data_IF_285224353587
#
_entry.id   IF_285224353587
#
_cell.length_a   1.000
_cell.length_b   1.000
_cell.length_c   1.000
_cell.angle_alpha   90.00
_cell.angle_beta   90.00
_cell.angle_gamma   90.00
#
_symmetry.space_group_name_H-M   'P 1'
#
loop_
_entity.id
_entity.type
_entity.pdbx_description
1 polymer ?
#
# COMPACT_ATOMS: atom_id res chain seq x y z
N UNK A 1 18.30 7.11 -15.50
CA UNK A 1 19.50 7.02 -15.44
C UNK A 1 19.56 7.06 -17.03
N UNK A 2 19.94 8.07 -18.00
CA UNK A 2 19.38 7.99 -19.11
C UNK A 2 21.14 7.80 -19.89
N UNK A 3 22.19 8.25 -19.22
CA UNK A 3 23.82 8.04 -19.60
C UNK A 3 24.65 7.51 -19.00
N UNK A 4 24.17 6.20 -18.58
CA UNK A 4 24.84 5.44 -18.20
C UNK A 4 24.96 4.43 -18.95
N UNK A 5 26.16 3.83 -19.80
CA UNK A 5 26.37 2.99 -20.59
C UNK A 5 26.37 1.29 -20.31
N UNK A 6 27.24 1.45 -18.87
CA UNK A 6 27.55 0.24 -18.53
C UNK A 6 26.39 -0.46 -17.35
N UNK A 7 25.71 -1.81 -17.56
CA UNK A 7 25.20 -2.03 -16.71
C UNK A 7 25.67 -2.40 -15.39
N UNK A 8 25.07 -1.62 -14.37
CA UNK A 8 25.55 -1.79 -12.74
C UNK A 8 24.83 -2.90 -11.90
N UNK A 9 24.65 -3.87 -12.70
CA UNK A 9 24.40 -5.40 -12.20
C UNK A 9 25.46 -5.77 -11.39
N UNK A 10 25.33 -5.91 -9.63
CA UNK A 10 26.21 -6.37 -8.91
C UNK A 10 27.10 -5.06 -8.50
N UNK A 11 26.58 -3.70 -9.18
CA UNK A 11 27.77 -2.59 -8.13
C UNK A 11 26.53 -1.57 -7.23
N UNK A 12 25.38 -1.96 -8.17
CA UNK A 12 24.66 -0.72 -7.19
C UNK A 12 23.72 -1.39 -6.69
N UNK A 13 23.30 -0.90 -5.24
CA UNK A 13 21.87 -0.98 -4.22
C UNK A 13 20.72 -0.48 -4.82
N UNK A 14 19.70 -0.79 -4.82
CA UNK A 14 18.45 0.31 -5.01
C UNK A 14 17.48 0.06 -3.80
N UNK A 15 17.07 1.31 -3.22
CA UNK A 15 16.29 1.32 -2.39
C UNK A 15 15.25 1.93 -2.63
N UNK A 16 14.07 1.67 -2.43
CA UNK A 16 13.07 1.85 -2.38
C UNK A 16 12.52 2.33 -0.82
N UNK A 17 12.29 4.22 -1.56
CA UNK A 17 11.54 5.07 -0.54
C UNK A 17 9.96 5.18 -0.06
N UNK A 18 9.41 4.74 0.84
CA UNK A 18 8.57 4.72 1.30
C UNK A 18 7.84 5.99 1.91
N UNK A 19 6.47 6.50 1.27
CA UNK A 19 6.01 7.74 2.08
C UNK A 19 6.06 7.79 3.69
N UNK A 20 6.26 8.24 4.19
CA UNK A 20 6.88 8.52 5.83
C UNK A 20 5.69 7.97 6.43
N UNK A 21 6.33 7.05 7.42
CA UNK A 21 4.99 6.49 8.12
C UNK A 21 4.84 7.24 9.12
N UNK A 22 3.43 6.35 9.95
CA UNK A 22 3.05 7.83 10.66
C UNK A 22 4.44 7.26 12.05
N UNK A 23 4.89 6.30 12.00
CA UNK A 23 5.82 6.45 13.59
C UNK A 23 6.77 7.79 13.14
N UNK A 24 7.04 7.42 11.54
CA UNK A 24 7.93 8.84 11.79
C UNK A 24 7.75 10.18 11.61
N UNK A 25 6.63 10.10 11.68
CA UNK A 25 5.68 11.52 11.92
C UNK A 25 5.84 12.39 13.83
N UNK A 26 5.65 11.09 14.30
CA UNK A 26 5.48 10.74 15.76
C UNK A 26 6.47 10.62 16.33
N UNK A 27 7.61 10.85 15.91
CA UNK A 27 9.14 10.41 16.39
C UNK A 27 9.43 9.65 17.05
N UNK A 28 8.36 8.80 16.92
CA UNK A 28 8.55 6.98 17.32
C UNK A 28 9.47 5.86 16.78
N UNK A 29 10.55 6.49 15.72
CA UNK A 29 11.44 6.12 15.07
C UNK A 29 12.88 5.25 16.17
N UNK A 30 12.91 6.47 17.06
CA UNK A 30 13.54 6.05 18.15
C UNK A 30 13.64 4.60 18.98
N UNK A 31 12.41 4.12 19.20
CA UNK A 31 12.38 2.88 19.77
C UNK A 31 12.13 1.66 18.66
N UNK A 32 12.48 0.80 18.74
CA UNK A 32 11.67 -0.52 17.97
C UNK A 32 10.76 -0.93 17.45
N UNK A 33 9.89 -0.75 16.61
CA UNK A 33 8.65 -0.93 15.88
C UNK A 33 7.80 -1.83 16.65
N UNK A 34 6.62 -1.91 17.05
CA UNK A 34 5.73 -3.02 17.84
C UNK A 34 5.69 -4.46 17.00
N UNK A 35 6.29 -3.87 15.60
CA UNK A 35 5.77 -5.51 15.46
C UNK A 35 7.09 -6.15 15.62
N UNK A 36 8.16 -5.60 15.57
CA UNK A 36 9.45 -6.40 15.81
C UNK A 36 9.22 -6.98 16.67
N UNK A 37 9.18 -6.43 18.03
CA UNK A 37 9.12 -6.88 19.59
C UNK A 37 7.84 -8.49 19.40
N UNK A 38 6.48 -7.60 18.81
CA UNK A 38 5.59 -8.81 18.61
C UNK A 38 5.96 -10.18 18.18
N UNK A 39 7.09 -9.92 16.82
CA UNK A 39 7.63 -11.14 16.27
C UNK A 39 8.48 -12.01 16.98
N UNK A 40 8.88 -11.23 17.95
CA UNK A 40 9.93 -11.53 18.59
C UNK A 40 9.91 -12.54 20.04
N UNK A 41 8.65 -11.78 20.37
CA UNK A 41 7.45 -12.28 21.93
C UNK A 41 6.20 -11.83 21.28
N UNK A 42 5.24 -13.21 21.16
CA UNK A 42 4.06 -12.46 20.32
C UNK A 42 2.96 -12.99 21.61
N UNK A 43 2.98 -11.92 22.18
CA UNK A 43 2.16 -10.93 23.12
C UNK A 43 1.59 -9.87 22.90
N UNK A 44 0.22 -10.12 22.80
CA UNK A 44 -0.23 -8.41 22.87
C UNK A 44 -0.89 -7.97 24.48
N UNK A 45 -0.47 -9.03 25.56
CA UNK A 45 -1.06 -8.88 26.88
C UNK A 45 -0.21 -7.97 27.36
N UNK A 46 -0.45 -6.52 27.94
CA UNK A 46 -0.01 -5.30 27.95
C UNK A 46 -0.13 -4.29 27.42
N UNK A 47 -0.04 -4.19 26.05
CA UNK A 47 -0.74 -3.34 25.35
C UNK A 47 -1.55 -2.50 25.63
N UNK A 48 -1.37 -0.98 25.69
CA UNK A 48 -2.54 0.16 26.44
C UNK A 48 -3.52 0.24 24.93
N UNK A 49 -4.43 1.03 25.25
CA UNK A 49 -5.44 1.53 23.65
C UNK A 49 -4.71 2.33 23.09
N UNK A 50 -4.31 2.28 21.88
CA UNK A 50 -4.05 3.16 21.14
C UNK A 50 -5.29 3.95 20.51
N UNK A 51 -5.42 4.98 20.51
CA UNK A 51 -6.73 5.77 19.79
C UNK A 51 -6.57 5.15 18.13
N UNK A 52 -7.96 5.44 17.72
CA UNK A 52 -7.98 5.24 16.23
C UNK A 52 -6.96 6.24 15.25
N UNK A 53 -6.65 5.85 14.22
CA UNK A 53 -6.03 6.68 13.30
C UNK A 53 -7.03 7.66 12.78
N UNK A 54 -6.87 9.06 12.88
CA UNK A 54 -7.23 10.07 12.61
C UNK A 54 -7.67 9.86 11.36
N UNK A 55 -8.75 10.39 10.53
CA UNK A 55 -9.13 10.46 9.16
C UNK A 55 -8.25 10.75 8.33
N UNK A 56 -8.23 12.56 9.06
CA UNK A 56 -7.12 13.69 8.34
C UNK A 56 -5.63 12.95 8.10
N UNK A 57 -4.82 12.31 9.28
CA UNK A 57 -3.91 11.44 8.81
C UNK A 57 -3.97 10.63 7.53
N UNK A 58 -4.93 10.06 7.18
CA UNK A 58 -5.16 8.86 6.14
C UNK A 58 -5.55 10.14 4.51
N UNK A 59 -6.16 11.01 4.92
CA UNK A 59 -6.53 12.27 3.61
C UNK A 59 -5.32 12.79 3.07
N UNK A 60 -4.17 13.37 4.49
CA UNK A 60 -3.32 13.80 4.45
C UNK A 60 -1.71 12.65 3.74
N UNK A 61 -2.08 11.68 4.29
CA UNK A 61 -1.14 10.58 3.69
C UNK A 61 0.28 10.76 4.55
N UNK A 62 1.68 10.12 3.71
CA UNK A 62 3.16 10.18 4.34
C UNK A 62 4.12 10.83 2.68
N UNK A 63 3.39 11.21 2.59
CA UNK A 63 4.16 12.20 1.09
C UNK A 63 5.05 13.76 2.21
N UNK A 64 6.27 13.57 2.32
CA UNK A 64 7.00 14.79 2.86
C UNK A 64 6.45 16.17 2.98
N UNK A 65 6.40 16.47 1.91
CA UNK A 65 5.97 18.15 1.46
C UNK A 65 4.49 18.35 2.14
N UNK A 66 3.54 17.22 2.20
CA UNK A 66 2.49 17.09 2.49
C UNK A 66 2.23 17.21 4.22
N UNK A 67 2.98 16.12 4.85
CA UNK A 67 2.79 15.58 6.00
C UNK A 67 3.38 15.99 7.29
N UNK A 68 4.01 17.09 6.69
CA UNK A 68 5.05 17.83 7.81
C UNK A 68 4.98 19.34 7.85
N UNK A 69 3.02 19.57 7.43
CA UNK A 69 2.57 20.69 7.46
C UNK A 69 2.68 22.20 7.65
N UNK A 70 3.71 22.09 6.46
CA UNK A 70 4.36 23.18 5.77
C UNK A 70 3.16 23.41 4.65
N UNK A 71 2.73 22.68 4.27
CA UNK A 71 1.66 23.44 2.73
C UNK A 71 0.29 23.71 3.39
N UNK A 72 -0.10 24.79 2.89
CA UNK A 72 -1.78 25.45 2.58
C UNK A 72 -2.61 24.87 2.11
N UNK A 73 -1.76 24.68 0.93
CA UNK A 73 -2.58 24.21 -0.18
C UNK A 73 -2.39 22.57 -0.69
N UNK A 74 -3.02 21.18 0.06
CA UNK A 74 -2.24 20.20 0.01
C UNK A 74 -3.30 19.72 -2.00
N UNK A 75 -4.39 20.31 -2.11
CA UNK A 75 -4.89 19.77 -3.56
C UNK A 75 -4.15 20.65 -4.69
N UNK A 76 -3.60 21.36 -4.34
CA UNK A 76 -3.07 22.24 -5.22
C UNK A 76 -1.59 21.74 -5.65
N UNK A 77 -0.84 21.02 -4.14
CA UNK A 77 0.24 19.94 -4.15
C UNK A 77 0.53 18.94 -5.05
N UNK A 78 -0.63 18.20 -4.36
CA UNK A 78 -0.78 16.83 -5.12
C UNK A 78 -1.60 16.57 -6.71
N UNK A 79 -2.20 18.16 -7.05
CA UNK A 79 -2.28 18.51 -8.39
C UNK A 79 -0.97 18.88 -9.49
N UNK A 80 0.12 19.24 -8.93
CA UNK A 80 1.27 19.64 -9.33
C UNK A 80 2.42 18.11 -9.21
N UNK A 81 1.99 17.42 -8.02
CA UNK A 81 2.70 16.09 -8.41
C UNK A 81 2.30 15.13 -8.98
N UNK A 82 0.51 15.60 -9.67
CA UNK A 82 0.28 14.17 -10.55
C UNK A 82 0.63 14.58 -12.06
N UNK A 83 0.15 15.95 -12.29
CA UNK A 83 1.14 16.36 -13.46
C UNK A 83 2.67 16.22 -13.85
N UNK A 84 3.63 16.57 -12.54
CA UNK A 84 4.43 16.35 -13.14
C UNK A 84 4.85 14.53 -12.86
N UNK A 85 4.35 14.04 -12.43
CA UNK A 85 4.71 12.42 -12.38
C UNK A 85 4.28 11.94 -14.40
N UNK A 86 3.19 12.45 -14.55
CA UNK A 86 2.54 12.41 -15.83
C UNK A 86 3.35 12.61 -16.77
N UNK A 87 3.51 13.93 -17.26
CA UNK A 87 4.41 14.64 -17.93
C UNK A 87 6.24 14.40 -18.44
N UNK A 88 6.96 13.72 -16.83
CA UNK A 88 7.57 13.54 -16.74
C UNK A 88 8.65 11.98 -16.80
N UNK A 89 7.65 11.98 -15.80
CA UNK A 89 8.46 10.27 -15.04
C UNK A 89 7.43 9.49 -15.86
N UNK A 90 6.61 9.24 -16.40
CA UNK A 90 5.84 8.40 -17.22
C UNK A 90 6.12 8.54 -18.67
N UNK A 91 6.41 9.67 -19.16
CA UNK A 91 6.99 9.41 -20.39
C UNK A 91 8.40 8.97 -20.86
N UNK A 92 9.03 8.99 -19.94
CA UNK A 92 10.63 8.28 -19.81
C UNK A 92 10.44 7.26 -19.49
N UNK A 93 9.69 6.20 -18.51
CA UNK A 93 9.68 5.11 -18.03
C UNK A 93 9.32 4.38 -19.12
N UNK A 94 7.91 4.33 -19.85
CA UNK A 94 7.03 3.75 -20.17
C UNK A 94 7.52 3.54 -21.77
N UNK A 95 7.72 4.53 -22.53
CA UNK A 95 7.48 5.02 -23.99
C UNK A 95 5.71 5.38 -24.08
N UNK A 96 5.37 5.64 -22.66
CA UNK A 96 3.84 5.44 -23.11
C UNK A 96 3.21 6.74 -24.32
N UNK A 97 2.71 5.94 -24.98
CA UNK A 97 2.14 7.30 -26.50
C UNK A 97 0.90 8.63 -25.84
N UNK A 98 0.05 7.92 -25.03
CA UNK A 98 -0.78 9.12 -24.78
C UNK A 98 -0.99 8.71 -22.68
N UNK A 99 -1.21 9.78 -22.44
CA UNK A 99 -0.89 9.79 -20.91
C UNK A 99 -2.40 10.37 -20.87
N UNK A 100 -3.67 10.52 -21.26
CA UNK A 100 -4.87 10.85 -21.23
C UNK A 100 -5.35 9.30 -20.65
N UNK A 101 -4.93 8.18 -21.31
CA UNK A 101 -6.04 6.95 -20.97
C UNK A 101 -5.01 6.63 -19.62
N UNK A 102 -3.98 6.48 -19.69
CA UNK A 102 -2.77 6.30 -18.55
C UNK A 102 -3.68 7.15 -17.17
N UNK A 103 -3.59 8.36 -17.06
CA UNK A 103 -4.32 9.34 -15.88
C UNK A 103 -5.84 9.00 -15.43
N UNK A 104 -6.52 8.58 -16.55
CA UNK A 104 -7.78 7.64 -16.20
C UNK A 104 -7.28 6.50 -15.48
N UNK A 105 -6.64 5.95 -15.73
CA UNK A 105 -6.59 4.43 -15.14
C UNK A 105 -5.89 4.66 -13.83
N UNK A 106 -4.77 5.66 -13.68
CA UNK A 106 -4.22 5.72 -12.48
C UNK A 106 -5.64 6.42 -11.44
N UNK A 107 -6.66 7.36 -11.84
CA UNK A 107 -7.77 7.78 -11.06
C UNK A 107 -9.03 6.20 -10.76
N UNK A 108 -8.96 5.57 -11.63
CA UNK A 108 -9.82 4.32 -11.42
C UNK A 108 -9.11 3.23 -10.29
N UNK A 109 -8.01 3.41 -10.40
CA UNK A 109 -7.10 2.56 -9.62
C UNK A 109 -6.97 3.17 -7.93
N UNK A 110 -7.15 4.10 -8.16
CA UNK A 110 -7.08 4.94 -6.77
C UNK A 110 -8.70 4.81 -5.72
N UNK A 111 -9.38 4.72 -6.93
CA UNK A 111 -10.95 4.70 -6.46
C UNK A 111 -11.34 3.29 -6.26
N UNK A 112 -10.16 2.41 -6.41
CA UNK A 112 -9.95 0.94 -6.01
C UNK A 112 -9.25 0.49 -5.21
N UNK A 113 -8.79 1.32 -5.12
CA UNK A 113 -7.49 0.84 -3.80
C UNK A 113 -8.07 -0.16 -2.64
N UNK A 114 -6.79 -1.19 -1.98
CA UNK A 114 -7.16 -2.49 -0.95
C UNK A 114 -8.31 -3.05 -1.83
N UNK A 115 -8.78 -3.06 -2.78
CA UNK A 115 -9.44 -3.92 -3.88
C UNK A 115 -8.79 -5.01 -4.48
N UNK A 116 -9.10 -6.00 -4.61
CA UNK A 116 -8.64 -7.26 -5.70
C UNK A 116 -8.21 -6.88 -6.80
N UNK A 117 -7.15 -6.38 -7.67
CA UNK A 117 -7.04 -6.38 -8.89
C UNK A 117 -7.65 -7.45 -10.05
N UNK A 118 -8.28 -6.79 -10.50
CA UNK A 118 -9.24 -7.44 -11.37
C UNK A 118 -9.32 -6.36 -12.84
N UNK A 119 -8.07 -6.76 -13.61
CA UNK A 119 -7.75 -6.32 -14.76
C UNK A 119 -8.80 -6.28 -15.84
N UNK A 120 -9.71 -6.73 -15.94
CA UNK A 120 -10.97 -7.02 -16.98
C UNK A 120 -11.62 -6.05 -16.72
N UNK A 121 -12.16 -5.93 -15.45
CA UNK A 121 -12.76 -4.92 -14.62
C UNK A 121 -12.06 -3.74 -14.96
N UNK A 122 -11.22 -3.21 -14.68
CA UNK A 122 -10.67 -2.28 -14.67
C UNK A 122 -10.17 -1.45 -16.56
N UNK A 123 -10.20 -2.32 -17.72
CA UNK A 123 -9.83 -1.96 -18.67
C UNK A 123 -11.01 -1.89 -19.06
N UNK A 124 -12.73 -2.34 -18.88
CA UNK A 124 -13.43 -2.14 -18.87
C UNK A 124 -14.06 -0.52 -18.83
N UNK A 125 -14.17 -0.39 -17.83
CA UNK A 125 -13.76 1.15 -17.14
C UNK A 125 -13.20 2.22 -17.41
N UNK A 126 -12.05 2.08 -17.85
CA UNK A 126 -10.94 2.53 -18.15
C UNK A 126 -10.77 2.50 -20.09
N UNK A 127 -11.99 1.82 -20.25
CA UNK A 127 -12.16 1.52 -22.09
C UNK A 127 -10.82 1.19 -22.71
N UNK A 128 -10.23 0.34 -22.27
CA UNK A 128 -8.46 -0.01 -22.17
C UNK A 128 -8.20 -1.62 -22.57
N UNK A 129 -7.98 -1.84 -23.29
CA UNK A 129 -7.60 -3.37 -23.64
C UNK A 129 -6.74 -3.88 -22.80
N UNK A 130 -7.44 -5.24 -21.85
CA UNK A 130 -6.52 -5.65 -20.87
C UNK A 130 -4.61 -5.71 -21.25
N UNK A 131 -3.93 -5.91 -21.89
CA UNK A 131 -2.67 -5.46 -22.38
C UNK A 131 -2.65 -4.14 -21.88
N UNK A 132 -3.19 -3.36 -22.33
CA UNK A 132 -2.71 -2.38 -22.07
C UNK A 132 -2.83 -1.39 -20.41
N UNK A 133 -4.07 -2.19 -19.88
CA UNK A 133 -3.89 -2.31 -18.30
C UNK A 133 -2.87 -2.59 -17.41
N UNK A 134 -2.23 -4.06 -18.14
CA UNK A 134 -1.51 -4.48 -17.38
C UNK A 134 0.05 -3.87 -17.62
N UNK A 135 0.09 -3.14 -18.55
CA UNK A 135 1.15 -2.51 -18.92
C UNK A 135 1.55 -1.09 -18.24
N UNK A 136 0.17 -0.13 -17.94
CA UNK A 136 0.30 0.70 -16.94
C UNK A 136 0.14 0.46 -15.87
N UNK A 137 0.03 -0.47 -15.52
CA UNK A 137 -0.23 -0.98 -13.87
C UNK A 137 1.68 -1.30 -13.50
N UNK A 138 2.03 -1.95 -14.39
CA UNK A 138 3.33 -2.03 -14.52
C UNK A 138 4.59 -1.58 -13.87
N UNK A 139 3.81 0.10 -15.33
CA UNK A 139 4.66 1.63 -15.15
C UNK A 139 4.38 1.68 -14.10
N UNK A 140 3.10 2.04 -12.91
CA UNK A 140 2.80 2.68 -11.48
C UNK A 140 3.69 1.73 -10.96
N UNK A 141 3.49 0.25 -10.53
CA UNK A 141 4.71 -0.25 -9.77
C UNK A 141 5.63 0.12 -10.01
N UNK A 142 6.27 0.16 -10.90
CA UNK A 142 8.11 0.48 -11.10
C UNK A 142 7.94 1.92 -11.02
N UNK A 143 7.02 2.98 -11.25
CA UNK A 143 7.15 4.09 -10.38
C UNK A 143 6.95 4.34 -9.17
N UNK A 144 6.98 3.11 -8.74
CA UNK A 144 7.02 3.37 -6.87
C UNK A 144 5.18 4.08 -6.29
N UNK A 145 4.07 4.22 -7.47
CA UNK A 145 3.51 4.87 -6.84
C UNK A 145 2.18 3.80 -6.35
N UNK A 146 2.03 2.25 -7.20
CA UNK A 146 1.37 1.48 -6.71
C UNK A 146 1.89 0.49 -6.44
N UNK A 147 1.63 -0.62 -5.90
CA UNK A 147 2.17 -2.35 -5.38
C UNK A 147 0.93 -2.92 -5.09
N UNK A 148 1.67 -4.28 -5.39
CA UNK A 148 0.65 -5.36 -4.92
C UNK A 148 1.20 -6.26 -4.10
N UNK A 149 -0.27 -6.76 -3.37
CA UNK A 149 -0.24 -8.06 -2.26
C UNK A 149 -0.79 -8.97 -2.66
N UNK A 150 0.37 -10.27 -2.61
CA UNK A 150 -0.44 -11.64 -2.91
C UNK A 150 -0.71 -12.23 -2.06
N UNK A 151 -1.81 -13.44 -2.69
CA UNK A 151 -2.99 -14.15 -1.60
C UNK A 151 -1.93 -14.91 -1.00
N UNK A 152 -2.15 -14.93 0.42
CA UNK A 152 -1.63 -16.36 1.22
C UNK A 152 -2.14 -17.22 1.16
N UNK A 153 -1.34 -18.11 -0.05
CA UNK A 153 -1.90 -19.47 0.36
C UNK A 153 -0.98 -20.44 0.54
N UNK A 154 -0.84 -22.20 0.81
CA UNK A 154 -0.08 -22.65 1.02
C UNK A 154 0.70 -23.50 -0.06
N UNK A 155 0.59 -23.25 -1.46
CA UNK A 155 1.12 -23.75 -2.56
C UNK A 155 1.47 -21.98 -3.07
N UNK A 156 3.13 -22.23 -3.34
CA UNK A 156 3.83 -21.02 -3.89
C UNK A 156 3.19 -20.27 -5.01
N UNK A 157 3.00 -21.66 -6.15
CA UNK A 157 2.77 -21.25 -7.30
C UNK A 157 1.09 -20.85 -7.71
N UNK A 158 0.39 -21.34 -6.66
CA UNK A 158 -1.09 -20.67 -6.82
C UNK A 158 -1.30 -19.25 -5.94
N UNK A 159 -0.15 -18.49 -5.30
CA UNK A 159 -0.14 -17.23 -5.18
C UNK A 159 0.62 -16.37 -6.27
N UNK A 160 0.76 -17.15 -7.52
CA UNK A 160 1.20 -16.12 -8.74
C UNK A 160 -0.01 -16.28 -9.87
N UNK A 161 -1.00 -17.00 -9.50
CA UNK A 161 -1.95 -17.31 -10.36
C UNK A 161 -3.05 -16.39 -9.69
N UNK A 162 -3.19 -16.03 -8.59
CA UNK A 162 -4.53 -15.84 -8.07
C UNK A 162 -4.33 -14.33 -8.17
N UNK A 163 -5.35 -13.44 -8.26
CA UNK A 163 -5.13 -12.40 -8.42
C UNK A 163 -4.74 -11.57 -7.08
N UNK A 164 -4.10 -10.83 -7.21
CA UNK A 164 -3.65 -9.97 -5.69
C UNK A 164 -4.35 -9.32 -5.57
N UNK A 165 -4.44 -8.30 -4.42
CA UNK A 165 -4.80 -6.84 -3.37
C UNK A 165 -3.86 -6.23 -4.49
N UNK A 166 -4.48 -4.77 -4.02
CA UNK A 166 -3.11 -3.80 -5.15
C UNK A 166 -3.72 -2.59 -3.85
N UNK A 167 -2.33 -1.67 -4.04
CA UNK A 167 -2.50 -0.10 -3.01
C UNK A 167 -1.89 1.13 -3.74
N UNK A 168 -2.57 2.11 -3.65
CA UNK A 168 -1.46 2.97 -4.13
C UNK A 168 -0.62 3.23 -2.73
N UNK A 169 0.37 3.55 -3.17
CA UNK A 169 1.50 3.77 -2.55
C UNK A 169 1.62 4.40 -1.52
N UNK A 170 0.50 5.85 -1.35
CA UNK A 170 0.06 7.12 -0.70
C UNK A 170 -1.05 7.05 -0.59
N UNK A 171 -2.09 7.22 0.41
CA UNK A 171 -3.16 7.09 0.66
C UNK A 171 -3.64 8.78 0.63
N UNK A 172 -2.76 9.76 0.55
CA UNK A 172 -3.19 10.92 0.68
C UNK A 172 -3.65 11.33 -1.24
N UNK A 173 -2.53 10.79 -2.05
CA UNK A 173 -2.80 10.59 -3.05
C UNK A 173 -4.01 9.81 -3.37
N UNK A 174 -4.09 8.84 -2.88
CA UNK A 174 -5.25 7.86 -3.80
C UNK A 174 -6.60 8.75 -2.83
N UNK A 175 -6.72 9.50 -2.05
CA UNK A 175 -7.76 10.57 -1.59
C UNK A 175 -8.02 11.64 -2.80
N UNK A 176 -6.85 12.44 -2.88
CA UNK A 176 -7.05 13.14 -3.90
C UNK A 176 -6.82 12.85 -5.39
N UNK A 177 -6.70 11.63 -6.01
CA UNK A 177 -7.16 10.93 -7.18
C UNK A 177 -8.41 10.55 -7.32
N UNK A 178 -9.01 10.45 -6.02
CA UNK A 178 -10.83 9.33 -5.65
C UNK A 178 -11.36 10.84 -5.20
N UNK A 179 -10.82 12.13 -5.14
CA UNK A 179 -12.09 13.47 -5.17
C UNK A 179 -12.13 13.41 -3.95
N UNK A 180 -11.39 12.72 -2.90
CA UNK A 180 -11.81 13.19 -1.69
C UNK A 180 -10.67 14.33 -0.54
N UNK A 181 -11.51 15.39 -0.61
CA UNK A 181 -10.60 16.30 0.47
C UNK A 181 -10.22 16.10 1.22
N UNK A 182 -11.40 15.69 2.28
CA UNK A 182 -11.90 15.27 3.44
C UNK A 182 -12.34 14.14 3.37
N UNK A 183 -11.53 13.24 4.41
CA UNK A 183 -12.35 11.73 4.48
C UNK A 183 -13.39 12.04 5.40
N UNK A 184 -14.53 12.23 5.31
CA UNK A 184 -15.81 12.06 6.29
C UNK A 184 -16.01 10.30 6.81
N UNK A 185 -16.74 10.61 8.07
CA UNK A 185 -16.86 9.15 8.76
C UNK A 185 -17.87 8.28 7.72
N UNK A 186 -18.47 8.72 7.60
CA UNK A 186 -19.58 8.19 6.01
C UNK A 186 -19.12 7.44 4.87
N UNK A 187 -18.15 8.84 4.58
CA UNK A 187 -17.84 7.86 3.27
C UNK A 187 -17.74 6.51 3.04
N UNK A 188 -18.09 6.07 1.78
CA UNK A 188 -18.37 4.58 1.53
C UNK A 188 -16.64 3.78 1.15
N UNK A 189 -15.84 5.04 1.21
CA UNK A 189 -14.57 4.95 0.57
C UNK A 189 -13.71 4.77 1.58
N UNK A 190 -13.95 5.20 2.85
CA UNK A 190 -13.23 5.36 4.48
C UNK A 190 -13.00 4.20 4.45
N UNK A 191 -12.96 2.85 4.37
CA UNK A 191 -12.57 1.30 4.64
C UNK A 191 -11.35 1.44 3.73
N UNK A 192 -11.51 1.38 2.42
CA UNK A 192 -10.25 1.29 1.17
C UNK A 192 -9.33 2.40 1.76
N UNK A 193 -9.66 3.66 1.86
CA UNK A 193 -8.16 4.81 2.55
C UNK A 193 -7.36 4.84 3.81
N UNK A 194 -8.17 3.66 4.71
CA UNK A 194 -7.73 3.65 5.98
C UNK A 194 -6.95 2.39 5.43
N UNK A 195 -7.25 1.29 5.28
CA UNK A 195 -6.76 -0.08 4.85
C UNK A 195 -5.20 0.28 4.17
N UNK A 196 -5.63 1.03 2.62
CA UNK A 196 -4.06 1.88 2.39
C UNK A 196 -3.44 2.58 2.93
N UNK A 197 -3.98 3.12 3.87
CA UNK A 197 -3.06 4.04 5.32
C UNK A 197 -2.23 2.66 5.87
N UNK A 198 -3.06 2.21 6.27
CA UNK A 198 -2.45 0.81 7.19
C UNK A 198 -1.26 -0.19 6.27
N UNK A 199 -1.65 -0.41 5.41
CA UNK A 199 -1.09 -0.93 4.11
C UNK A 199 0.79 -0.24 4.01
N UNK A 200 0.45 1.05 3.29
CA UNK A 200 1.58 1.91 3.17
C UNK A 200 2.33 1.81 4.33
N UNK A 201 2.07 2.23 5.34
CA UNK A 201 2.91 1.93 7.34
C UNK A 201 3.08 0.46 7.28
N UNK A 202 2.72 -0.27 6.87
CA UNK A 202 3.21 -1.48 7.41
C UNK A 202 4.16 -1.44 6.15
N UNK A 203 3.73 -1.27 4.84
CA UNK A 203 5.25 -1.36 3.78
C UNK A 203 6.79 -1.23 4.12
N UNK A 204 6.51 0.54 4.33
CA UNK A 204 7.47 1.40 5.24
C UNK A 204 8.41 0.56 6.13
N UNK A 205 7.56 -0.18 7.75
CA UNK A 205 8.14 -0.77 8.42
C UNK A 205 8.86 -2.12 8.05
N UNK A 206 8.20 -2.78 7.46
CA UNK A 206 9.04 -3.72 7.07
C UNK A 206 9.62 -3.78 5.86
N UNK A 207 9.92 -2.80 5.05
CA UNK A 207 11.06 -2.57 4.44
C UNK A 207 12.01 -2.10 5.67
N UNK A 208 12.32 -1.28 6.15
CA UNK A 208 13.18 -0.35 6.57
C UNK A 208 13.70 -1.20 7.98
N UNK A 209 12.65 -2.11 8.54
CA UNK A 209 13.43 -3.25 9.52
C UNK A 209 13.62 -4.90 8.91
N UNK A 210 12.67 -5.40 8.25
CA UNK A 210 13.10 -6.31 7.54
C UNK A 210 12.57 -6.65 5.63
N UNK A 211 14.38 -6.16 5.34
CA UNK A 211 13.66 -6.06 3.46
C UNK A 211 14.00 -7.35 2.89
N UNK A 212 13.69 -8.84 3.21
CA UNK A 212 13.01 -10.09 3.03
C UNK A 212 11.65 -10.22 3.33
N UNK A 213 10.93 -9.29 4.16
CA UNK A 213 9.69 -9.67 4.77
C UNK A 213 8.72 -9.60 3.29
N UNK A 214 8.10 -10.20 3.45
CA UNK A 214 7.16 -10.06 2.13
C UNK A 214 5.31 -9.62 2.83
N UNK A 215 4.58 -8.76 2.70
CA UNK A 215 2.86 -8.95 2.95
C UNK A 215 1.92 -9.41 2.06
N UNK A 216 1.40 -10.45 2.47
CA UNK A 216 0.45 -11.22 1.57
C UNK A 216 -0.76 -10.63 2.43
N UNK A 217 -2.05 -11.04 1.39
CA UNK A 217 -3.46 -11.07 2.21
C UNK A 217 -4.07 -12.24 2.30
N UNK A 218 -5.14 -12.44 2.77
CA UNK A 218 -6.09 -13.50 2.87
C UNK A 218 -7.33 -12.94 3.34
N UNK A 219 -8.69 -14.01 2.67
CA UNK A 219 -10.13 -13.70 2.90
C UNK A 219 -10.94 -14.25 3.61
N UNK A 220 -11.59 -14.14 4.61
CA UNK A 220 -11.79 -15.30 5.69
C UNK A 220 -13.20 -14.22 6.44
N UNK A 221 -14.59 -14.33 5.43
CA UNK A 221 -15.74 -13.18 6.44
C UNK A 221 -15.31 -11.65 6.05
N UNK A 222 -14.12 -11.32 6.01
CA UNK A 222 -13.68 -10.24 5.63
C UNK A 222 -12.27 -10.26 5.54
N UNK A 223 -12.01 -9.20 5.00
CA UNK A 223 -10.40 -9.35 4.06
C UNK A 223 -9.20 -8.70 4.99
N UNK A 224 -8.04 -9.49 5.45
CA UNK A 224 -7.28 -9.25 6.08
C UNK A 224 -5.61 -9.16 5.49
N UNK A 225 -4.88 -8.59 6.16
CA UNK A 225 -3.34 -8.56 5.73
C UNK A 225 -2.45 -9.31 6.61
N UNK A 226 -1.97 -10.29 5.97
CA UNK A 226 -1.23 -11.05 6.78
C UNK A 226 0.38 -10.58 6.56
N UNK A 227 1.22 -10.91 7.31
CA UNK A 227 2.86 -10.86 7.32
C UNK A 227 3.87 -12.06 7.46
N UNK A 228 4.68 -12.31 6.20
CA UNK A 228 5.17 -13.36 6.66
C UNK A 228 6.38 -12.82 6.52
N UNK A 229 7.40 -13.35 7.37
CA UNK A 229 8.78 -13.19 7.50
C UNK A 229 9.97 -14.24 7.73
N UNK A 230 10.58 -14.44 6.38
CA UNK A 230 11.39 -15.89 6.74
C UNK A 230 12.38 -15.77 7.49
N UNK A 231 12.05 -14.94 8.38
CA UNK A 231 12.85 -15.53 9.67
C UNK A 231 12.59 -15.48 10.80
N UNK A 232 10.70 -15.65 10.33
CA UNK A 232 9.73 -17.22 11.33
C UNK A 232 8.64 -17.25 10.29
N UNK A 233 9.28 -18.79 10.52
CA UNK A 233 8.38 -19.88 9.58
C UNK A 233 7.00 -20.43 9.93
N UNK A 234 6.46 -19.35 10.91
CA UNK A 234 5.41 -20.03 11.39
C UNK A 234 4.38 -19.16 10.94
N UNK A 235 4.89 -17.37 10.33
CA UNK A 235 4.06 -16.76 9.49
C UNK A 235 3.02 -16.17 10.39
N UNK A 236 3.24 -14.98 10.95
CA UNK A 236 1.96 -14.44 11.94
C UNK A 236 0.82 -13.95 11.35
N UNK A 237 -0.46 -14.11 11.13
CA UNK A 237 -1.36 -13.36 10.85
C UNK A 237 -1.27 -11.60 11.98
N UNK A 238 -1.75 -10.39 10.79
CA UNK A 238 -2.04 -9.43 11.04
C UNK A 238 -2.86 -9.05 10.68
N UNK A 239 -4.54 -8.68 11.70
CA UNK A 239 -5.76 -8.95 11.16
C UNK A 239 -6.40 -7.69 11.30
N UNK A 240 -6.49 -6.76 10.40
CA UNK A 240 -6.89 -5.55 9.78
C UNK A 240 -8.88 -5.77 9.80
N UNK A 241 -9.36 -5.92 10.96
CA UNK A 241 -10.63 -6.51 10.38
C UNK A 241 -11.77 -4.86 9.86
N UNK A 242 -11.96 -5.10 8.43
CA UNK A 242 -12.83 -3.97 7.90
C UNK A 242 -14.09 -4.37 8.66
N UNK A 243 -14.33 -2.95 9.94
CA UNK A 243 -16.25 -3.49 10.44
C UNK A 243 -16.52 -1.99 9.71
N UNK A 244 -17.94 -1.86 8.64
CA UNK A 244 -18.24 -0.76 8.46
C UNK A 244 -17.99 0.34 8.99
N UNK A 245 -17.80 0.73 10.73
CA UNK A 245 -17.66 1.90 11.11
C UNK A 245 -16.05 2.16 11.35
N UNK A 246 -15.88 0.99 11.30
CA UNK A 246 -14.13 1.35 12.45
C UNK A 246 -13.24 -0.10 11.31
N UNK A 247 -11.79 0.32 11.62
CA UNK A 247 -10.75 -0.52 10.88
C UNK A 247 -9.89 -1.18 12.35
N UNK A 248 -10.77 -2.27 12.79
CA UNK A 248 -9.57 -2.48 13.94
C UNK A 248 -8.87 -3.81 13.51
N UNK A 249 -7.23 -3.38 13.69
CA UNK A 249 -6.43 -4.38 13.53
C UNK A 249 -5.91 -4.58 14.90
N UNK A 250 -6.34 -5.90 15.22
CA UNK A 250 -5.82 -6.95 15.92
C UNK A 250 -5.17 -7.52 15.40
N UNK A 251 -4.18 -8.26 16.30
CA UNK A 251 -3.33 -9.72 15.99
C UNK A 251 -3.59 -10.74 16.60
N UNK A 252 -3.32 -12.03 15.91
CA UNK A 252 -3.88 -13.18 16.54
C UNK A 252 -2.48 -14.16 16.31
N UNK A 253 -2.51 -14.72 17.85
CA UNK A 253 -1.66 -15.72 17.52
C UNK A 253 -1.77 -17.23 16.94
N UNK A 254 -2.03 -17.66 15.76
CA UNK A 254 -2.09 -18.41 15.19
C UNK A 254 -1.95 -19.39 15.68
N UNK A 255 -2.36 -21.18 16.41
CA UNK A 255 -1.73 -22.56 16.84
C UNK A 255 -1.43 -22.94 15.89
N UNK A 256 -0.26 -23.51 16.13
CA UNK A 256 0.61 -24.45 15.09
C UNK A 256 -0.83 -25.67 15.02
N UNK A 257 -1.13 -25.87 15.38
CA UNK A 257 -2.55 -27.36 15.41
C UNK A 257 -3.74 -27.27 15.18
N UNK A 258 -4.31 -26.08 14.67
CA UNK A 258 -5.46 -25.65 14.18
C UNK A 258 -5.54 -24.01 13.37
N UNK A 259 -5.10 -24.01 12.03
CA UNK A 259 -5.00 -22.33 11.92
C UNK A 259 -6.10 -21.53 11.50
N UNK A 260 -7.62 -22.07 11.72
CA UNK A 260 -9.16 -21.29 11.92
C UNK A 260 -9.49 -21.06 13.23
N UNK A 261 -10.18 -20.30 13.32
CA UNK A 261 -11.66 -20.18 14.24
C UNK A 261 -12.52 -20.41 12.55
N UNK A 262 -13.53 -21.13 13.21
CA UNK A 262 -14.82 -21.90 12.66
C UNK A 262 -15.35 -20.69 12.18
#
# INVERSE_FOLDING_TARGET
MKNISESLAGRAAYFTMHPFTRRELDDGTSERPFLRRFFEEPSITGLGEVPPVPLDDVATGGMPPVCLGGLQDRAGWFKAYEQTYLERDIRDLGRIGDVIPFRGLLRLAALRTGGVLRISELGRDARLKAATVSGYLSVMETSCVFFRVAPYLGNPAARLIKSPKFYLSDSGLACFLAGIEALAADDPRKGAMVETYVAQNLAGILQSGWPRAEMFFWKSSGTFLKLFTPLFPAGLPITCIKNTNHIICTMYKTDRRNPWPA
#
